data_IF_613682393450
#
_entry.id   IF_613682393450
#
_cell.length_a   1.000
_cell.length_b   1.000
_cell.length_c   1.000
_cell.angle_alpha   90.00
_cell.angle_beta   90.00
_cell.angle_gamma   90.00
#
_symmetry.space_group_name_H-M   'P 1'
#
loop_
_entity.id
_entity.type
_entity.pdbx_description
1 polymer ?
#
# COMPACT_ATOMS: atom_id res chain seq x y z
N UNK A 1 -28.97 57.21 15.42
CA UNK A 1 -27.48 57.65 15.41
C UNK A 1 -26.82 56.65 15.22
N UNK A 2 -26.32 55.76 14.64
CA UNK A 2 -26.06 54.79 14.77
C UNK A 2 -24.60 54.05 13.95
N UNK A 3 -23.44 53.64 14.95
CA UNK A 3 -22.56 53.33 14.67
C UNK A 3 -21.70 52.39 14.66
N UNK A 4 -21.90 51.37 14.08
CA UNK A 4 -20.71 50.04 13.90
C UNK A 4 -20.28 49.82 14.37
N UNK A 5 -20.76 48.24 14.41
CA UNK A 5 -19.42 47.10 15.03
C UNK A 5 -19.35 46.26 13.54
N UNK A 6 -18.19 46.51 13.19
CA UNK A 6 -17.64 45.24 12.19
C UNK A 6 -17.86 44.06 12.06
N UNK A 7 -19.13 43.54 11.08
CA UNK A 7 -19.33 42.23 10.96
C UNK A 7 -18.91 41.52 10.05
N UNK A 8 -18.49 40.31 9.64
CA UNK A 8 -18.31 39.37 9.06
C UNK A 8 -16.84 39.19 8.63
N UNK A 9 -16.00 38.21 8.99
CA UNK A 9 -15.21 37.63 8.10
C UNK A 9 -15.82 36.50 8.24
N UNK A 10 -16.29 36.10 6.80
CA UNK A 10 -15.65 35.07 5.67
C UNK A 10 -16.21 33.25 5.83
N UNK A 11 -16.37 32.66 4.66
CA UNK A 11 -17.17 32.19 4.17
C UNK A 11 -17.46 30.57 3.90
N UNK A 12 -18.03 29.82 4.63
CA UNK A 12 -18.76 28.37 4.24
C UNK A 12 -20.62 28.13 4.27
N UNK A 13 -20.64 28.02 2.78
CA UNK A 13 -21.64 27.86 2.85
C UNK A 13 -22.11 25.98 3.49
N UNK A 14 -23.12 25.86 3.99
CA UNK A 14 -23.46 24.38 4.43
C UNK A 14 -23.53 23.57 3.72
N UNK A 15 -22.71 22.71 3.28
CA UNK A 15 -23.15 21.72 1.81
C UNK A 15 -24.45 20.82 2.86
N UNK A 16 -25.18 20.81 2.41
CA UNK A 16 -26.43 19.77 2.42
C UNK A 16 -26.22 18.97 2.77
N UNK A 17 -26.89 18.08 3.95
CA UNK A 17 -26.36 16.54 4.63
C UNK A 17 -27.21 15.70 3.67
N UNK A 18 -26.57 15.27 2.48
CA UNK A 18 -27.23 13.70 1.82
C UNK A 18 -27.55 12.96 2.92
N UNK A 19 -28.68 13.03 3.21
CA UNK A 19 -29.37 11.62 4.38
C UNK A 19 -29.89 11.15 2.98
N UNK A 20 -29.49 9.72 2.73
CA UNK A 20 -29.97 8.83 1.49
C UNK A 20 -31.97 8.36 1.97
N UNK A 21 -32.65 8.75 1.31
CA UNK A 21 -33.57 7.57 1.58
C UNK A 21 -33.55 6.63 1.93
N UNK A 22 -33.94 6.17 3.29
CA UNK A 22 -34.13 5.05 4.04
C UNK A 22 -35.03 4.33 3.44
N UNK A 23 -34.82 3.56 2.02
CA UNK A 23 -35.17 2.50 1.27
C UNK A 23 -35.17 1.34 2.13
N UNK A 24 -36.13 0.35 1.89
CA UNK A 24 -35.76 -0.93 2.20
C UNK A 24 -34.12 -1.01 2.66
N UNK A 25 -33.55 -1.91 3.67
CA UNK A 25 -32.62 -2.05 4.36
C UNK A 25 -31.65 -3.53 2.99
N UNK A 26 -30.66 -3.31 2.85
CA UNK A 26 -30.58 -4.72 1.51
C UNK A 26 -30.49 -5.77 2.61
N UNK A 27 -31.25 -6.75 2.17
CA UNK A 27 -31.30 -8.22 2.69
C UNK A 27 -30.03 -9.27 2.42
N UNK A 28 -29.21 -8.67 1.52
CA UNK A 28 -28.15 -9.26 1.82
C UNK A 28 -26.61 -7.95 1.59
N UNK A 29 -25.89 -8.44 2.27
CA UNK A 29 -24.66 -7.61 2.22
C UNK A 29 -23.19 -8.35 2.29
N UNK A 30 -22.55 -7.78 1.74
CA UNK A 30 -21.04 -9.16 1.60
C UNK A 30 -20.37 -8.55 3.00
N UNK A 31 -20.69 -7.49 4.07
CA UNK A 31 -20.12 -7.36 4.96
C UNK A 31 -21.14 -6.30 5.59
N UNK A 32 -21.48 -6.88 6.80
CA UNK A 32 -21.83 -5.60 8.05
C UNK A 32 -20.96 -5.61 8.95
N UNK A 33 -20.67 -3.93 8.95
CA UNK A 33 -20.11 -3.14 9.94
C UNK A 33 -21.01 -2.82 11.51
N UNK A 34 -20.77 -3.37 12.61
CA UNK A 34 -21.81 -2.50 13.79
C UNK A 34 -20.46 -1.64 14.28
N UNK A 35 -21.09 -0.59 14.19
CA UNK A 35 -20.10 0.72 14.75
C UNK A 35 -19.23 1.69 13.87
N UNK A 36 -19.67 3.13 13.27
CA UNK A 36 -18.93 3.76 12.66
C UNK A 36 -18.20 5.25 13.68
N UNK A 37 -17.19 4.28 14.54
CA UNK A 37 -16.66 5.03 15.08
C UNK A 37 -15.08 4.93 14.36
N UNK A 38 -14.06 5.48 14.15
CA UNK A 38 -12.50 5.70 13.66
C UNK A 38 -12.27 4.40 12.79
N UNK A 39 -12.19 3.47 13.19
CA UNK A 39 -11.84 2.20 12.71
C UNK A 39 -12.80 1.67 11.71
N UNK A 40 -14.05 1.74 12.23
CA UNK A 40 -15.08 1.06 11.76
C UNK A 40 -15.64 2.20 10.38
N UNK A 41 -15.34 3.18 10.11
CA UNK A 41 -15.52 4.29 9.24
C UNK A 41 -14.17 4.40 7.99
N UNK A 42 -12.84 3.68 8.88
CA UNK A 42 -11.45 2.92 8.15
C UNK A 42 -11.47 1.92 7.15
N UNK A 43 -12.51 0.54 8.02
CA UNK A 43 -12.37 -0.43 7.18
C UNK A 43 -13.65 -0.42 5.88
N UNK A 44 -14.61 0.57 6.34
CA UNK A 44 -15.64 0.40 5.36
C UNK A 44 -15.28 1.18 4.16
N UNK A 45 -14.11 2.09 4.22
CA UNK A 45 -13.82 3.06 2.98
C UNK A 45 -12.71 1.98 2.47
N UNK A 46 -11.89 1.44 2.96
CA UNK A 46 -11.15 0.46 2.35
C UNK A 46 -11.82 -0.82 1.58
N UNK A 47 -12.62 -1.33 2.36
CA UNK A 47 -13.11 -2.33 1.97
C UNK A 47 -14.16 -2.19 0.60
N UNK A 48 -15.11 -1.22 0.84
CA UNK A 48 -16.03 -0.33 -0.30
C UNK A 48 -14.63 0.46 -1.65
N UNK A 49 -13.59 0.76 -1.72
CA UNK A 49 -12.30 0.76 -2.95
C UNK A 49 -11.97 -0.59 -3.01
N UNK A 50 -12.05 -1.77 -2.57
CA UNK A 50 -12.11 -3.03 -3.24
C UNK A 50 -13.09 -3.76 -3.92
N UNK A 51 -14.35 -2.61 -3.78
CA UNK A 51 -15.29 -3.44 -4.52
C UNK A 51 -16.37 -4.27 -3.41
N UNK A 52 -16.47 -4.31 -2.08
CA UNK A 52 -16.67 -5.40 -1.18
C UNK A 52 -18.13 -4.02 -0.90
N UNK A 53 -19.61 -4.29 -1.04
CA UNK A 53 -20.31 -3.73 -0.44
C UNK A 53 -20.49 -4.00 1.09
N UNK A 54 -20.53 -3.17 1.35
CA UNK A 54 -20.44 -2.75 3.07
C UNK A 54 -21.17 -2.22 3.65
N UNK A 55 -22.70 -2.65 4.57
CA UNK A 55 -23.10 -2.31 5.16
C UNK A 55 -22.18 -1.65 7.15
N UNK A 56 -22.77 -0.39 7.17
CA UNK A 56 -22.69 -0.02 8.24
C UNK A 56 -23.92 0.65 9.34
N UNK A 57 -23.54 -0.34 10.43
CA UNK A 57 -24.66 0.08 11.22
C UNK A 57 -24.20 0.58 12.85
N UNK A 58 -24.68 1.73 12.99
CA UNK A 58 -24.43 2.42 13.91
C UNK A 58 -25.31 3.27 15.05
N UNK A 59 -25.42 2.61 16.36
CA UNK A 59 -25.94 3.22 17.02
C UNK A 59 -26.02 4.87 17.68
N UNK A 60 -24.91 5.92 17.67
CA UNK A 60 -25.19 7.02 17.02
C UNK A 60 -25.77 7.55 15.85
N UNK A 61 -26.80 8.45 15.42
CA UNK A 61 -27.06 9.40 14.49
C UNK A 61 -26.35 10.38 14.14
N UNK A 62 -25.36 11.17 15.01
CA UNK A 62 -24.41 11.80 14.57
C UNK A 62 -22.87 11.39 14.48
N UNK A 63 -22.09 12.09 14.21
CA UNK A 63 -20.49 11.79 14.26
C UNK A 63 -19.95 12.64 15.64
N UNK A 64 -19.56 12.23 16.03
CA UNK A 64 -18.78 12.29 17.44
C UNK A 64 -17.53 13.55 17.43
N UNK A 65 -17.85 14.51 17.55
CA UNK A 65 -16.50 15.86 17.73
C UNK A 65 -15.94 16.35 18.56
N UNK A 66 -16.10 15.37 19.61
CA UNK A 66 -15.22 14.88 20.78
C UNK A 66 -13.68 14.64 20.20
N UNK A 67 -13.08 15.39 20.04
CA UNK A 67 -11.52 14.94 19.47
C UNK A 67 -10.95 14.07 20.66
N UNK A 68 -11.14 12.90 20.26
CA UNK A 68 -10.65 12.09 20.97
C UNK A 68 -9.07 11.09 20.21
N UNK A 69 -9.00 11.68 19.23
CA UNK A 69 -7.41 11.07 18.38
C UNK A 69 -6.45 12.80 19.33
N UNK A 70 -5.46 12.21 20.02
CA UNK A 70 -4.08 12.75 20.60
C UNK A 70 -3.02 13.56 19.37
N UNK A 71 -3.28 12.30 18.54
CA UNK A 71 -2.09 12.37 17.30
C UNK A 71 -2.17 11.36 16.67
N UNK A 72 -2.37 11.03 15.49
CA UNK A 72 -1.89 10.35 14.45
C UNK A 72 -0.25 10.22 13.73
N UNK A 73 -0.25 8.91 14.27
CA UNK A 73 0.95 8.34 13.08
C UNK A 73 1.05 8.35 11.66
N UNK A 74 2.58 7.91 11.47
CA UNK A 74 2.76 7.92 9.92
C UNK A 74 1.77 6.84 9.22
N UNK A 75 1.60 5.85 10.07
CA UNK A 75 0.92 4.67 9.00
C UNK A 75 -0.82 4.80 9.78
N UNK A 76 -1.28 5.38 10.35
CA UNK A 76 -2.62 6.14 10.38
C UNK A 76 -3.02 6.99 9.57
N UNK A 77 -1.91 7.80 9.15
CA UNK A 77 -1.75 8.81 7.93
C UNK A 77 -1.90 7.65 7.11
N UNK A 78 -1.44 6.99 6.60
CA UNK A 78 -0.94 6.11 5.57
C UNK A 78 -2.46 5.39 5.16
N UNK A 79 -2.46 4.68 6.31
CA UNK A 79 -4.10 3.77 6.17
C UNK A 79 -5.21 5.21 5.98
N UNK A 80 -5.46 5.80 6.32
CA UNK A 80 -6.28 6.75 5.91
C UNK A 80 -6.37 7.39 4.67
N UNK A 81 -5.22 7.33 4.06
CA UNK A 81 -4.68 8.22 2.63
C UNK A 81 -4.99 6.53 1.97
N UNK A 82 -5.05 5.39 2.23
CA UNK A 82 -5.30 4.27 2.09
C UNK A 82 -6.62 3.75 1.50
N UNK A 83 -7.50 4.21 2.83
CA UNK A 83 -8.75 4.64 2.96
C UNK A 83 -9.45 5.75 2.18
N UNK A 84 -8.94 6.40 1.15
CA UNK A 84 -9.11 7.67 0.43
C UNK A 84 -9.47 9.19 0.82
N UNK A 85 -8.51 8.93 2.43
CA UNK A 85 -9.04 10.28 3.40
C UNK A 85 -7.34 10.55 3.47
N UNK A 86 -7.11 11.69 2.31
CA UNK A 86 -5.86 12.01 1.97
C UNK A 86 -5.80 13.82 2.58
N UNK A 87 -5.16 14.14 3.52
CA UNK A 87 -4.80 15.56 4.09
C UNK A 87 -4.83 16.30 2.96
N UNK A 88 -5.63 17.22 2.97
CA UNK A 88 -5.58 18.59 2.34
C UNK A 88 -4.74 19.39 3.29
N UNK A 89 -3.26 19.02 2.97
CA UNK A 89 -1.80 20.10 2.92
C UNK A 89 -1.96 20.78 4.80
N UNK A 90 -1.97 20.14 5.85
CA UNK A 90 -1.48 21.05 6.92
C UNK A 90 0.26 20.97 6.90
N UNK A 91 0.92 21.92 7.11
CA UNK A 91 2.17 22.37 6.72
C UNK A 91 3.16 20.95 8.12
N UNK A 92 4.19 21.07 7.45
CA UNK A 92 5.41 19.83 8.55
C UNK A 92 5.84 20.65 9.86
N UNK A 93 5.52 19.97 10.70
CA UNK A 93 6.30 20.52 11.59
C UNK A 93 6.97 19.11 11.94
N UNK A 94 8.04 19.17 12.20
CA UNK A 94 9.39 18.27 12.08
C UNK A 94 9.24 17.09 13.18
N UNK A 95 8.90 16.03 13.60
CA UNK A 95 8.97 15.63 14.54
C UNK A 95 9.35 14.12 14.06
N UNK A 96 10.63 13.63 14.78
CA UNK A 96 11.41 12.41 14.51
C UNK A 96 10.99 11.16 14.79
N UNK A 97 10.56 9.82 13.05
CA UNK A 97 9.78 9.40 13.07
C UNK A 97 10.42 8.33 13.91
N UNK A 98 10.35 7.97 15.22
CA UNK A 98 11.30 6.82 15.85
C UNK A 98 10.79 5.39 14.88
N UNK A 99 11.33 4.44 14.59
CA UNK A 99 11.03 3.07 13.74
C UNK A 99 10.21 2.55 14.67
N UNK A 100 9.23 2.08 14.22
CA UNK A 100 7.97 1.18 15.09
C UNK A 100 8.33 -0.05 14.71
N UNK A 101 8.01 -0.69 15.84
CA UNK A 101 8.77 -2.15 16.25
C UNK A 101 7.85 -3.25 14.71
N UNK A 102 9.03 -4.04 14.39
CA UNK A 102 8.39 -5.54 13.17
C UNK A 102 7.31 -6.41 14.09
N UNK A 103 6.50 -5.72 13.82
CA UNK A 103 5.04 -7.02 14.84
C UNK A 103 5.44 -8.25 14.04
N UNK A 104 5.15 -9.02 15.31
CA UNK A 104 6.16 -10.67 15.63
C UNK A 104 4.95 -11.47 15.02
N UNK A 105 3.45 -11.31 14.58
CA UNK A 105 2.95 -11.74 13.95
C UNK A 105 2.15 -10.73 12.76
N UNK A 106 2.72 -11.43 11.41
CA UNK A 106 2.59 -10.46 10.18
C UNK A 106 2.63 -11.60 9.10
N UNK A 107 1.72 -11.14 8.17
CA UNK A 107 1.83 -12.22 6.91
C UNK A 107 3.14 -11.43 6.26
N UNK A 108 3.79 -12.16 6.18
CA UNK A 108 5.30 -12.19 5.75
C UNK A 108 5.69 -13.95 5.59
N UNK A 109 6.86 -14.59 4.90
CA UNK A 109 7.37 -15.93 5.49
C UNK A 109 8.71 -15.54 6.48
N UNK A 110 8.53 -16.22 7.57
CA UNK A 110 9.52 -16.23 8.46
C UNK A 110 11.27 -16.64 8.05
N UNK A 111 12.04 -15.71 8.62
CA UNK A 111 13.77 -16.06 8.49
C UNK A 111 14.19 -14.65 8.67
N UNK A 112 15.73 -14.72 8.66
CA UNK A 112 16.45 -13.12 8.27
C UNK A 112 16.76 -13.42 7.01
N UNK A 113 17.48 -12.20 6.38
CA UNK A 113 17.56 -11.93 5.39
C UNK A 113 18.99 -11.37 5.75
N UNK A 114 20.41 -12.02 4.82
CA UNK A 114 21.50 -11.18 5.41
C UNK A 114 21.46 -9.46 4.30
N UNK A 115 20.93 -9.35 3.72
CA UNK A 115 20.45 -7.89 3.37
C UNK A 115 19.86 -6.91 4.77
N UNK A 116 19.51 -5.41 3.99
CA UNK A 116 18.76 -4.95 4.83
C UNK A 116 17.03 -4.75 4.89
N UNK A 117 16.86 -5.40 3.45
CA UNK A 117 15.09 -6.04 3.58
C UNK A 117 14.43 -6.41 4.55
N UNK A 118 13.53 -5.91 5.23
CA UNK A 118 12.97 -6.62 6.78
C UNK A 118 11.38 -6.67 5.60
N UNK A 119 11.23 -8.38 6.34
CA UNK A 119 10.03 -8.72 5.89
C UNK A 119 8.72 -8.44 6.87
N UNK A 120 7.91 -8.14 6.47
CA UNK A 120 6.85 -7.43 6.88
C UNK A 120 6.80 -6.01 6.92
N UNK A 121 8.16 -5.69 6.95
CA UNK A 121 8.30 -3.86 6.59
C UNK A 121 7.94 -3.53 5.44
N UNK A 122 7.70 -2.08 4.79
CA UNK A 122 7.68 -1.47 3.71
C UNK A 122 8.73 -1.08 3.19
N UNK A 123 9.18 -1.26 2.07
CA UNK A 123 10.37 -0.88 1.29
C UNK A 123 10.27 0.21 1.41
N UNK A 124 11.82 0.57 0.80
CA UNK A 124 11.81 2.30 0.36
C UNK A 124 11.41 2.48 -0.58
N UNK A 125 11.03 3.83 -0.67
CA UNK A 125 10.67 4.40 -2.00
C UNK A 125 11.39 5.09 -2.53
N UNK A 126 11.62 5.42 -3.70
CA UNK A 126 12.78 6.33 -4.64
C UNK A 126 12.50 6.20 -6.41
N UNK A 127 12.71 7.44 -6.94
CA UNK A 127 12.87 7.80 -7.96
C UNK A 127 13.25 6.74 -8.78
N UNK A 128 12.25 6.02 -10.23
CA UNK A 128 13.27 5.24 -10.57
C UNK A 128 12.80 5.49 -12.60
N UNK A 129 13.14 5.06 -13.13
CA UNK A 129 13.75 5.59 -14.92
C UNK A 129 13.59 4.46 -15.80
N UNK A 130 12.21 4.58 -16.58
CA UNK A 130 11.93 3.44 -17.89
C UNK A 130 12.32 3.61 -19.02
N UNK A 131 12.75 2.71 -19.68
CA UNK A 131 12.95 3.00 -20.96
C UNK A 131 12.60 3.66 -21.87
N UNK A 132 11.06 4.89 -21.34
CA UNK A 132 11.15 6.06 -21.96
C UNK A 132 11.82 7.54 -21.58
N UNK A 133 12.16 6.97 -20.62
CA UNK A 133 13.12 8.25 -19.75
C UNK A 133 12.54 9.01 -18.90
N UNK A 134 11.26 8.48 -18.52
CA UNK A 134 10.69 9.41 -17.81
C UNK A 134 10.98 8.66 -16.74
N UNK A 135 10.96 9.48 -15.27
CA UNK A 135 11.13 9.20 -14.01
C UNK A 135 10.20 9.06 -13.35
N UNK A 136 9.92 8.11 -12.72
CA UNK A 136 7.88 7.73 -11.84
C UNK A 136 8.72 7.70 -10.38
N UNK A 137 8.36 7.27 -9.43
CA UNK A 137 8.13 7.49 -8.18
C UNK A 137 7.80 5.28 -8.63
N UNK A 138 8.73 4.53 -7.56
CA UNK A 138 8.95 2.92 -7.34
C UNK A 138 7.51 2.55 -7.24
N UNK A 139 6.54 3.26 -6.66
CA UNK A 139 5.83 3.06 -6.06
C UNK A 139 4.25 2.79 -6.93
N UNK A 140 4.42 3.32 -7.90
CA UNK A 140 3.68 3.14 -8.92
C UNK A 140 4.04 2.76 -9.99
N UNK A 141 5.02 2.45 -10.25
CA UNK A 141 5.92 1.16 -10.86
C UNK A 141 5.56 -0.14 -10.10
N UNK A 142 5.43 -0.07 -9.18
CA UNK A 142 5.03 -1.14 -8.58
C UNK A 142 3.99 -2.25 -8.14
N UNK A 143 2.93 -1.12 -8.82
CA UNK A 143 1.80 -1.14 -9.35
C UNK A 143 0.66 -1.63 -8.07
N UNK A 144 -0.62 -2.12 -8.30
CA UNK A 144 -1.52 -2.14 -7.26
C UNK A 144 -1.62 -3.89 -6.61
N UNK A 145 -0.91 -4.42 -7.55
CA UNK A 145 -0.75 -6.23 -7.27
C UNK A 145 0.58 -6.52 -6.61
N UNK A 146 0.66 -7.70 -6.28
CA UNK A 146 1.66 -8.29 -5.64
C UNK A 146 2.67 -7.93 -6.47
N UNK A 147 4.03 -7.85 -6.36
CA UNK A 147 5.00 -7.83 -7.50
C UNK A 147 6.31 -8.64 -6.80
N UNK A 148 6.59 -9.20 -7.92
CA UNK A 148 8.34 -9.58 -7.83
C UNK A 148 8.93 -8.50 -8.52
N UNK A 149 9.86 -8.53 -7.55
CA UNK A 149 11.12 -7.26 -7.75
C UNK A 149 12.43 -8.46 -8.06
N UNK A 150 12.95 -8.06 -9.15
CA UNK A 150 14.57 -8.47 -9.07
C UNK A 150 15.13 -7.13 -9.28
N UNK A 151 16.37 -7.32 -7.96
CA UNK A 151 17.33 -6.61 -8.01
C UNK A 151 18.40 -6.62 -9.22
N UNK A 152 19.15 -5.98 -9.90
CA UNK A 152 20.09 -5.67 -10.97
C UNK A 152 20.01 -6.80 -11.63
N UNK A 153 18.70 -7.78 -11.87
CA UNK A 153 18.81 -9.00 -12.65
C UNK A 153 17.15 -9.34 -12.97
N UNK A 154 17.33 -9.93 -13.67
CA UNK A 154 15.26 -10.11 -14.00
C UNK A 154 14.98 -11.22 -13.20
N UNK A 155 14.56 -11.58 -12.12
CA UNK A 155 14.21 -12.44 -11.27
C UNK A 155 12.99 -13.51 -11.58
N UNK A 156 12.15 -13.14 -13.47
CA UNK A 156 11.14 -14.00 -13.96
C UNK A 156 11.93 -14.94 -14.58
N UNK A 157 13.78 -14.79 -14.74
CA UNK A 157 14.43 -15.93 -15.90
C UNK A 157 14.24 -17.26 -15.11
N UNK A 158 14.14 -16.76 -13.18
CA UNK A 158 14.23 -18.25 -12.41
C UNK A 158 12.69 -18.51 -12.11
N UNK A 159 11.82 -17.52 -12.44
CA UNK A 159 10.46 -18.51 -12.63
C UNK A 159 10.15 -20.11 -13.55
N UNK A 160 9.63 -20.68 -12.46
CA UNK A 160 9.00 -22.09 -13.73
C UNK A 160 7.88 -21.66 -14.13
N UNK A 161 7.47 -21.84 -15.34
CA UNK A 161 5.97 -21.70 -15.95
C UNK A 161 4.44 -21.77 -15.29
N UNK A 162 4.95 -22.97 -13.76
CA UNK A 162 4.15 -23.01 -13.34
C UNK A 162 3.50 -21.86 -11.86
N UNK A 163 4.48 -21.31 -11.83
CA UNK A 163 4.60 -20.54 -10.43
C UNK A 163 4.55 -18.89 -10.96
N UNK A 164 4.81 -19.08 -12.24
CA UNK A 164 5.02 -17.63 -13.12
C UNK A 164 3.29 -17.70 -13.18
N UNK A 165 2.73 -18.72 -13.90
CA UNK A 165 1.01 -18.79 -13.78
C UNK A 165 0.04 -18.29 -12.82
N UNK A 166 0.64 -19.20 -11.86
CA UNK A 166 0.22 -19.26 -10.13
C UNK A 166 0.01 -17.73 -9.51
N UNK A 167 1.31 -17.06 -9.79
CA UNK A 167 1.51 -15.80 -9.53
C UNK A 167 0.90 -14.59 -10.50
N UNK A 168 0.55 -14.97 -11.39
CA UNK A 168 -0.04 -13.60 -12.67
C UNK A 168 -1.46 -14.17 -12.27
N UNK A 169 -2.06 -15.38 -11.99
CA UNK A 169 -3.34 -15.59 -11.39
C UNK A 169 -3.96 -15.11 -10.33
N UNK A 170 -2.80 -14.59 -9.68
CA UNK A 170 -3.02 -13.45 -8.12
C UNK A 170 -2.69 -12.23 -8.23
N UNK A 171 -2.70 -11.78 -9.59
CA UNK A 171 -2.92 -10.31 -9.95
C UNK A 171 -1.14 -9.89 -9.35
N UNK A 172 -0.22 -10.73 -9.79
CA UNK A 172 1.12 -10.29 -9.96
C UNK A 172 1.57 -9.92 -10.78
N UNK A 173 2.58 -9.10 -10.63
CA UNK A 173 3.29 -8.35 -12.25
C UNK A 173 5.13 -8.49 -11.43
N UNK A 174 5.86 -8.70 -12.57
CA UNK A 174 7.32 -9.00 -12.52
C UNK A 174 7.92 -7.40 -13.15
N UNK A 175 9.15 -6.84 -11.58
CA UNK A 175 9.85 -5.63 -12.27
C UNK A 175 10.89 -6.11 -11.94
N UNK A 176 11.56 -5.32 -12.83
CA UNK A 176 13.28 -5.20 -12.84
C UNK A 176 13.80 -4.08 -12.16
N UNK A 177 14.64 -3.82 -11.08
CA UNK A 177 15.06 -2.39 -10.09
C UNK A 177 16.82 -2.44 -10.96
N UNK A 178 17.01 -2.06 -11.68
CA UNK A 178 18.64 -1.73 -12.10
C UNK A 178 19.63 -0.93 -11.39
N UNK A 179 20.92 -1.01 -10.82
CA UNK A 179 21.43 -0.05 -10.77
C UNK A 179 21.90 1.26 -11.75
N UNK A 180 21.82 2.63 -11.16
CA UNK A 180 22.38 3.70 -11.95
C UNK A 180 23.78 2.92 -13.24
N UNK A 181 23.56 3.69 -14.38
CA UNK A 181 24.50 3.29 -15.15
C UNK A 181 25.01 2.08 -15.98
N UNK A 182 24.22 1.18 -15.40
CA UNK A 182 23.92 -0.02 -16.11
C UNK A 182 23.06 0.17 -17.45
N UNK A 183 23.63 -0.49 -18.67
CA UNK A 183 23.05 -0.28 -19.94
C UNK A 183 21.57 -0.75 -20.13
N UNK A 184 20.46 -0.05 -19.28
CA UNK A 184 19.41 -0.60 -19.64
C UNK A 184 18.91 -0.10 -21.14
N UNK A 185 19.79 -0.36 -22.16
CA UNK A 185 18.97 -0.35 -23.91
C UNK A 185 19.23 -1.90 -24.21
N UNK A 186 19.12 -2.65 -23.62
CA UNK A 186 19.12 -3.79 -23.72
C UNK A 186 18.29 -4.38 -23.17
N UNK A 187 17.66 -3.83 -21.90
CA UNK A 187 16.96 -4.61 -20.54
C UNK A 187 15.05 -4.61 -21.39
N UNK A 188 14.49 -6.06 -21.51
CA UNK A 188 13.47 -6.22 -21.44
C UNK A 188 12.06 -5.33 -21.22
N UNK A 189 10.98 -4.90 -21.70
CA UNK A 189 9.67 -4.39 -20.92
C UNK A 189 9.49 -4.70 -19.56
N UNK A 190 9.65 -3.59 -18.74
CA UNK A 190 9.57 -3.74 -17.42
C UNK A 190 10.70 -3.23 -16.33
N UNK A 191 11.89 -3.05 -17.13
CA UNK A 191 13.55 -2.30 -16.61
C UNK A 191 13.34 -0.84 -15.64
N UNK A 192 13.99 -0.56 -14.36
CA UNK A 192 13.78 0.70 -14.15
C UNK A 192 15.06 0.88 -13.44
N UNK A 193 15.70 2.28 -14.05
CA UNK A 193 16.75 2.36 -12.98
C UNK A 193 16.20 3.11 -11.88
N UNK A 194 17.33 2.62 -10.73
CA UNK A 194 17.48 3.28 -9.85
C UNK A 194 18.22 4.73 -9.52
N UNK A 195 17.82 5.76 -9.64
CA UNK A 195 18.05 7.04 -9.97
C UNK A 195 18.88 7.33 -8.16
N UNK A 196 18.15 7.21 -7.24
CA UNK A 196 18.29 7.75 -6.22
C UNK A 196 19.17 6.90 -5.20
N UNK A 197 19.40 5.35 -5.94
CA UNK A 197 20.21 4.43 -5.01
C UNK A 197 19.55 4.24 -3.91
N UNK A 198 18.42 4.14 -3.51
CA UNK A 198 17.57 3.89 -2.25
C UNK A 198 17.59 1.80 -2.26
N UNK A 199 17.81 1.63 -3.51
CA UNK A 199 17.66 0.16 -3.45
C UNK A 199 18.98 -0.40 -3.61
N UNK A 200 19.65 -0.17 -4.58
CA UNK A 200 21.49 -0.84 -5.21
C UNK A 200 21.93 0.33 -4.32
N UNK A 201 23.15 -0.33 -3.87
CA UNK A 201 23.42 -1.93 -3.60
C UNK A 201 23.33 -1.67 -2.21
N UNK A 202 22.22 -0.80 -1.59
CA UNK A 202 22.03 -0.12 -0.15
C UNK A 202 21.45 -0.36 0.59
N UNK A 203 20.34 -1.08 0.57
CA UNK A 203 19.41 -1.94 1.07
C UNK A 203 19.55 -3.70 0.56
N UNK A 204 19.85 -3.80 -0.84
CA UNK A 204 19.67 -5.42 -1.21
C UNK A 204 20.94 -5.01 -2.31
N UNK A 205 21.83 -6.55 -2.57
CA UNK A 205 22.75 -6.68 -3.11
C UNK A 205 22.12 -6.62 -4.56
N UNK A 206 22.76 -7.02 -5.77
CA UNK A 206 22.43 -7.06 -7.03
C UNK A 206 22.02 -8.69 -7.30
N UNK A 207 21.77 -9.27 -8.06
CA UNK A 207 20.84 -10.74 -7.79
C UNK A 207 20.52 -11.22 -6.68
N UNK A 208 19.88 -10.27 -6.22
CA UNK A 208 18.46 -10.39 -5.05
C UNK A 208 17.13 -10.00 -5.41
N UNK A 209 15.76 -11.27 -4.96
CA UNK A 209 14.83 -10.60 -5.11
C UNK A 209 13.80 -10.45 -3.77
N UNK A 210 12.56 -10.18 -3.94
CA UNK A 210 11.63 -9.73 -2.99
C UNK A 210 9.97 -9.86 -3.93
N UNK A 211 9.26 -10.53 -3.14
CA UNK A 211 7.69 -10.72 -3.53
C UNK A 211 7.25 -9.30 -1.93
N UNK A 212 7.03 -8.78 -3.05
CA UNK A 212 5.94 -7.35 -1.95
C UNK A 212 4.72 -7.52 -2.70
N UNK A 213 3.57 -6.84 -1.28
CA UNK A 213 2.38 -6.38 -1.56
C UNK A 213 1.98 -5.33 -2.03
N UNK A 214 0.72 -5.42 -2.25
CA UNK A 214 0.00 -3.75 -2.95
C UNK A 214 0.32 -2.70 -2.22
N UNK A 215 0.71 -2.84 -1.20
CA UNK A 215 0.62 -1.99 0.23
C UNK A 215 2.61 -1.84 0.19
N UNK A 216 3.02 -2.10 -0.53
CA UNK A 216 4.72 -2.36 -0.48
C UNK A 216 5.21 -2.92 0.93
N UNK A 217 4.87 -3.82 1.63
CA UNK A 217 5.28 -4.68 2.76
C UNK A 217 5.80 -5.55 2.21
N UNK A 218 7.41 -6.26 2.66
CA UNK A 218 7.95 -7.26 2.22
C UNK A 218 7.72 -8.90 2.23
N UNK A 219 6.95 -9.49 1.54
CA UNK A 219 6.59 -10.71 2.59
C UNK A 219 7.58 -11.62 2.55
N UNK A 220 8.28 -11.93 0.86
CA UNK A 220 9.91 -12.51 1.29
C UNK A 220 10.65 -12.22 0.46
N UNK A 221 11.90 -12.10 0.74
CA UNK A 221 13.11 -12.18 0.10
C UNK A 221 14.01 -13.25 -0.51
N UNK A 222 15.11 -12.90 -1.05
CA UNK A 222 16.13 -14.13 -1.19
C UNK A 222 16.46 -13.70 -2.63
N UNK A 223 17.90 -14.79 -2.99
CA UNK A 223 18.32 -14.81 -4.13
C UNK A 223 17.53 -14.99 -5.07
N UNK A 224 17.87 -14.32 -6.38
CA UNK A 224 16.86 -13.82 -7.65
C UNK A 224 17.03 -15.08 -7.93
N UNK A 225 17.94 -16.56 -7.71
CA UNK A 225 17.92 -17.51 -8.37
C UNK A 225 16.63 -18.64 -7.79
N UNK A 226 16.10 -17.78 -6.63
CA UNK A 226 15.55 -18.62 -5.62
C UNK A 226 14.01 -18.02 -5.91
N UNK A 227 13.43 -17.78 -7.57
CA UNK A 227 12.39 -16.80 -7.92
C UNK A 227 11.11 -17.86 -7.17
N UNK A 228 10.92 -18.86 -7.92
CA UNK A 228 9.94 -20.08 -7.83
C UNK A 228 9.80 -20.07 -6.69
N UNK A 229 10.49 -20.69 -5.47
CA UNK A 229 10.64 -21.19 -3.97
C UNK A 229 9.77 -19.34 -3.30
N UNK A 230 10.61 -18.24 -3.51
CA UNK A 230 10.04 -17.06 -3.59
C UNK A 230 8.50 -16.80 -3.25
N UNK A 231 7.80 -16.85 -4.66
CA UNK A 231 6.62 -16.58 -5.11
C UNK A 231 6.27 -17.61 -4.30
N UNK A 232 6.57 -19.57 -4.63
CA UNK A 232 5.50 -20.33 -4.22
C UNK A 232 5.21 -20.48 -2.30
N UNK A 233 6.44 -20.03 -1.88
CA UNK A 233 6.08 -19.71 -0.11
C UNK A 233 5.33 -18.37 0.32
N UNK A 234 5.08 -17.49 -0.48
CA UNK A 234 4.11 -16.45 -0.38
C UNK A 234 3.26 -16.30 -1.00
N UNK A 235 2.98 -17.11 -2.02
CA UNK A 235 1.34 -17.45 -2.34
C UNK A 235 0.46 -18.45 -1.31
N UNK A 236 1.53 -19.82 -1.19
CA UNK A 236 0.94 -20.20 0.16
C UNK A 236 0.90 -19.43 1.42
N UNK A 237 1.41 -18.75 2.08
CA UNK A 237 1.27 -17.75 3.20
C UNK A 237 -0.01 -17.16 2.77
N UNK A 238 -0.20 -16.32 1.72
CA UNK A 238 -1.09 -15.35 1.24
C UNK A 238 -2.30 -16.25 0.77
N UNK A 239 -2.29 -17.19 0.60
CA UNK A 239 -3.40 -18.38 0.07
C UNK A 239 -3.86 -19.12 1.63
N UNK A 240 -3.28 -19.26 2.61
CA UNK A 240 -3.60 -19.83 4.20
C UNK A 240 -4.52 -18.40 4.94
N UNK A 241 -4.31 -17.55 4.73
CA UNK A 241 -5.05 -16.03 4.72
C UNK A 241 -6.29 -15.79 4.05
N UNK A 242 -6.36 -15.56 2.70
CA UNK A 242 -7.39 -15.27 2.17
C UNK A 242 -8.34 -16.37 2.28
N UNK A 243 -9.52 -16.09 3.12
CA UNK A 243 -10.82 -16.86 2.97
C UNK A 243 -11.49 -15.97 1.58
N UNK A 244 -11.08 -16.62 0.24
CA UNK A 244 -11.54 -16.52 -0.55
C UNK A 244 -13.37 -16.12 -0.41
N UNK A 245 -13.99 -15.37 -0.22
CA UNK A 245 -15.31 -15.24 -0.47
C UNK A 245 -15.36 -15.74 -2.08
N UNK A 246 -16.22 -16.66 -2.30
CA UNK A 246 -16.89 -17.24 -3.63
C UNK A 246 -18.00 -16.33 -3.72
#
# INVERSE_FOLDING_TARGET
METAAKDGAAPWSRHEQVRPPIGALPSVVDVLLVGCGPVGATIANLLARYGVHVLIVDKSTEVSIARQAIELDNDALRILQLAGIGEQRAQPEESQIQPKKTTRRGVFVKGRSPTKLVRGAVIGQGRVRGSDGKARPSDEVFGQGLVLIGFGTDARASLDSSEAAAFARAGGSTVQIAHRGERSHLARHDSWDDLDGVFLPRLVPVGWAAVVRPDKTVVHDGPATDASRLVRESLSLLGQHCWVMQ
#
